data_IF_276757482515
#
_entry.id   IF_276757482515
#
_cell.length_a   1.000
_cell.length_b   1.000
_cell.length_c   1.000
_cell.angle_alpha   90.00
_cell.angle_beta   90.00
_cell.angle_gamma   90.00
#
_symmetry.space_group_name_H-M   'P 1'
#
loop_
_entity.id
_entity.type
_entity.pdbx_description
1 polymer ?
#
# COMPACT_ATOMS: atom_id res chain seq x y z
N UNK A 1 -20.93 -15.20 -4.94
CA UNK A 1 -20.66 -13.66 -4.56
C UNK A 1 -19.09 -13.52 -5.28
N UNK A 2 -18.88 -12.58 -5.97
CA UNK A 2 -17.69 -12.59 -6.29
C UNK A 2 -17.29 -11.49 -5.20
N UNK A 3 -15.84 -11.71 -4.72
CA UNK A 3 -14.90 -11.10 -3.88
C UNK A 3 -13.90 -10.08 -4.37
N UNK A 4 -13.70 -8.88 -3.96
CA UNK A 4 -12.55 -8.56 -4.71
C UNK A 4 -10.94 -8.64 -3.48
N UNK A 5 -10.57 -8.81 -4.18
CA UNK A 5 -9.21 -9.00 -3.63
C UNK A 5 -7.60 -7.71 -3.91
N UNK A 6 -6.62 -8.02 -2.66
CA UNK A 6 -5.45 -6.77 -3.03
C UNK A 6 -4.96 -8.11 -3.33
N UNK A 7 -3.29 -7.93 -4.36
CA UNK A 7 -1.88 -8.43 -4.46
C UNK A 7 -1.31 -7.46 -3.74
N UNK A 8 -0.24 -7.60 -2.98
CA UNK A 8 0.54 -7.50 -2.20
C UNK A 8 1.85 -8.23 -2.65
N UNK A 9 2.66 -7.34 -2.23
CA UNK A 9 4.04 -7.90 -2.41
C UNK A 9 5.87 -6.90 -2.07
N UNK A 10 7.26 -7.19 -1.92
CA UNK A 10 8.08 -6.20 -1.92
C UNK A 10 8.51 -5.65 -3.24
N UNK A 11 9.40 -4.83 -3.62
CA UNK A 11 10.14 -4.12 -4.33
C UNK A 11 11.46 -4.68 -5.13
N UNK A 12 11.82 -5.50 -3.45
CA UNK A 12 12.78 -6.54 -3.84
C UNK A 12 12.57 -7.51 -4.24
N UNK A 13 11.62 -8.43 -4.20
CA UNK A 13 11.25 -9.33 -5.11
C UNK A 13 10.24 -9.62 -5.98
N UNK A 14 10.15 -8.33 -6.82
CA UNK A 14 9.40 -7.73 -7.51
C UNK A 14 8.99 -8.94 -8.81
N UNK A 15 7.73 -9.71 -8.95
CA UNK A 15 7.28 -10.54 -10.10
C UNK A 15 7.61 -11.82 -9.72
N UNK A 16 8.17 -11.90 -8.10
CA UNK A 16 8.42 -13.68 -7.82
C UNK A 16 7.07 -13.81 -6.98
N UNK A 17 6.12 -15.01 -7.69
CA UNK A 17 5.01 -15.57 -6.81
C UNK A 17 4.89 -15.96 -5.59
N UNK A 18 6.15 -16.40 -5.19
CA UNK A 18 6.06 -16.94 -3.80
C UNK A 18 6.31 -16.03 -2.79
N UNK A 19 6.80 -14.82 -3.23
CA UNK A 19 6.94 -14.06 -1.85
C UNK A 19 5.66 -12.32 -2.04
N UNK A 20 4.76 -12.70 -3.57
CA UNK A 20 3.66 -12.18 -3.72
C UNK A 20 2.50 -12.73 -2.49
N UNK A 21 1.57 -12.25 -1.94
CA UNK A 21 0.17 -12.63 -1.11
C UNK A 21 -0.60 -11.68 -1.58
N UNK A 22 -2.30 -12.38 -1.40
CA UNK A 22 -2.88 -11.64 -1.68
C UNK A 22 -4.08 -11.53 -0.66
N UNK A 23 -4.74 -10.86 -0.41
CA UNK A 23 -5.77 -10.43 0.57
C UNK A 23 -7.08 -10.54 -0.24
N UNK A 24 -7.73 -11.31 0.38
CA UNK A 24 -9.20 -11.57 -0.32
C UNK A 24 -10.21 -11.47 0.41
N UNK A 25 -11.50 -11.74 0.10
CA UNK A 25 -12.96 -10.99 1.08
C UNK A 25 -13.17 -9.74 0.91
N UNK A 26 -13.01 -8.97 -0.08
CA UNK A 26 -13.38 -7.41 0.10
C UNK A 26 -14.67 -7.88 -0.58
N UNK A 27 -15.88 -6.87 -0.12
CA UNK A 27 -17.40 -6.76 -0.54
C UNK A 27 -17.22 -5.81 -1.93
N UNK A 28 -16.56 -5.24 -1.87
CA UNK A 28 -16.57 -3.94 -2.99
C UNK A 28 -15.10 -3.82 -3.57
N UNK A 29 -14.60 -3.45 -4.45
CA UNK A 29 -13.49 -2.60 -5.23
C UNK A 29 -13.15 -1.67 -4.49
N UNK A 30 -13.68 -1.11 -4.22
CA UNK A 30 -13.90 0.41 -3.51
C UNK A 30 -13.07 0.13 -1.90
N UNK A 31 -13.33 -1.13 -1.40
CA UNK A 31 -13.33 -1.39 -0.02
C UNK A 31 -11.78 -2.17 -0.58
N UNK A 32 -11.18 -2.39 -1.26
CA UNK A 32 -10.23 -3.45 -2.08
C UNK A 32 -8.78 -2.04 -2.11
N UNK A 33 -9.49 -1.27 -2.45
CA UNK A 33 -8.77 0.16 -3.25
C UNK A 33 -8.50 0.80 -1.83
N UNK A 34 -9.17 0.72 -0.90
CA UNK A 34 -9.18 2.07 0.81
C UNK A 34 -7.63 0.92 1.18
N UNK A 35 -8.33 0.05 1.17
CA UNK A 35 -7.11 -1.46 1.88
C UNK A 35 -5.25 -1.01 1.29
N UNK A 36 -5.54 -1.04 0.55
CA UNK A 36 -4.50 -0.65 -0.67
C UNK A 36 -3.97 0.77 -0.65
N UNK A 37 -4.64 1.89 -0.51
CA UNK A 37 -4.30 2.91 -0.06
C UNK A 37 -3.59 3.28 1.49
N UNK A 38 -4.32 2.77 2.04
CA UNK A 38 -3.24 2.73 3.92
C UNK A 38 -1.93 2.03 3.60
N UNK A 39 -2.43 1.03 2.99
CA UNK A 39 -1.11 -0.32 2.92
C UNK A 39 -0.15 0.50 2.44
N UNK A 40 -0.13 1.31 1.37
CA UNK A 40 1.10 2.12 0.80
C UNK A 40 1.52 2.99 1.60
N UNK A 41 0.14 3.86 2.26
CA UNK A 41 0.65 4.97 3.08
C UNK A 41 1.48 4.70 4.50
N UNK A 42 1.04 3.59 5.14
CA UNK A 42 1.99 2.61 6.62
C UNK A 42 3.46 2.65 5.47
N UNK A 43 3.36 2.08 4.94
CA UNK A 43 4.67 2.04 4.10
C UNK A 43 5.54 3.22 4.09
N UNK A 44 5.12 4.23 3.40
CA UNK A 44 5.43 5.34 3.01
C UNK A 44 5.79 6.22 4.32
N UNK A 45 5.34 6.48 5.56
CA UNK A 45 5.14 6.85 6.54
C UNK A 45 6.48 5.56 7.38
N UNK A 46 6.13 4.68 7.19
CA UNK A 46 7.57 3.82 7.74
C UNK A 46 8.95 4.37 7.58
N UNK A 47 9.17 4.75 6.35
CA UNK A 47 10.09 5.10 5.75
C UNK A 47 10.54 6.35 6.03
N UNK A 48 9.67 6.83 5.96
CA UNK A 48 9.54 8.68 6.09
C UNK A 48 10.79 9.40 7.03
N UNK A 49 11.21 8.72 8.11
CA UNK A 49 12.27 9.41 9.15
C UNK A 49 13.23 8.75 8.93
N UNK A 50 14.09 8.15 8.12
CA UNK A 50 14.94 7.90 7.35
C UNK A 50 15.19 8.77 6.27
N UNK A 51 14.02 8.96 5.39
CA UNK A 51 14.30 9.62 4.09
C UNK A 51 13.64 11.03 4.10
N UNK A 52 14.46 12.43 4.26
CA UNK A 52 13.78 13.78 4.86
C UNK A 52 13.29 14.62 3.40
N UNK A 53 13.55 14.18 2.00
CA UNK A 53 13.86 14.32 0.52
C UNK A 53 12.76 13.31 -0.07
N UNK A 54 11.93 14.20 -0.42
CA UNK A 54 10.88 13.24 -1.17
C UNK A 54 11.48 12.84 -2.26
N UNK A 55 12.36 12.81 -3.13
CA UNK A 55 12.58 12.28 -3.92
C UNK A 55 13.64 10.26 -3.39
N UNK A 56 14.29 11.04 -2.25
CA UNK A 56 14.89 9.71 -1.53
C UNK A 56 14.02 8.58 -1.31
N UNK A 57 12.91 9.71 -0.45
CA UNK A 57 11.58 8.90 -0.42
C UNK A 57 10.99 7.89 -0.91
N UNK A 58 10.65 8.42 -2.21
CA UNK A 58 9.85 7.50 -3.72
C UNK A 58 11.15 6.65 -4.07
N UNK A 59 12.31 6.54 -3.65
CA UNK A 59 13.49 5.91 -4.26
C UNK A 59 13.30 4.84 -3.33
N UNK A 60 13.14 4.74 -1.96
CA UNK A 60 13.55 4.17 -0.97
C UNK A 60 12.74 3.43 -0.60
N UNK A 61 10.90 3.94 -1.20
CA UNK A 61 9.69 3.23 -1.20
C UNK A 61 9.83 2.14 -2.37
N UNK A 62 10.67 2.11 -3.64
CA UNK A 62 10.53 1.29 -4.81
C UNK A 62 11.51 0.69 -4.90
N UNK A 63 12.56 0.94 -3.70
CA UNK A 63 13.98 -0.18 -3.71
C UNK A 63 13.36 -1.40 -2.17
N UNK A 64 12.73 -0.65 -1.15
CA UNK A 64 12.27 -1.66 0.00
C UNK A 64 11.13 -1.67 0.77
N UNK A 65 10.30 -0.57 -0.15
CA UNK A 65 8.65 -0.82 0.31
C UNK A 65 8.19 -1.74 -0.49
N UNK A 66 6.73 -1.87 0.48
CA UNK A 66 5.98 -2.95 -0.41
C UNK A 66 4.75 -2.61 -1.06
N UNK A 67 4.25 -2.83 -2.08
CA UNK A 67 3.12 -2.27 -2.89
C UNK A 67 1.97 -3.29 -2.09
N UNK A 68 0.50 -2.72 -2.92
CA UNK A 68 -0.77 -3.28 -2.92
C UNK A 68 -1.03 -2.46 -4.01
N UNK A 69 -1.38 -3.44 -5.07
CA UNK A 69 -2.83 -2.85 -6.13
C UNK A 69 -4.03 -4.10 -6.19
N UNK A 70 -5.00 -2.78 -6.36
CA UNK A 70 -6.51 -3.17 -6.71
C UNK A 70 -6.87 -3.01 -7.69
N UNK A 71 -8.30 -3.57 -7.85
CA UNK A 71 -9.11 -2.60 -9.27
C UNK A 71 -9.12 -1.14 -9.10
N UNK A 72 -8.93 -0.48 -10.07
CA UNK A 72 -9.08 0.88 -10.01
C UNK A 72 -8.15 1.71 -9.09
N UNK A 73 -6.81 0.70 -8.55
CA UNK A 73 -5.53 1.89 -7.52
C UNK A 73 -4.56 2.51 -8.60
N UNK A 74 -4.72 3.43 -8.40
CA UNK A 74 -3.28 4.03 -9.36
C UNK A 74 -2.29 4.28 -8.41
N UNK A 75 -1.26 3.46 -8.02
CA UNK A 75 -0.07 3.19 -7.46
C UNK A 75 0.59 4.26 -7.22
N UNK A 76 1.56 4.69 -8.62
CA UNK A 76 2.19 6.39 -8.71
C UNK A 76 1.71 7.36 -7.81
N UNK A 77 0.22 7.42 -8.59
CA UNK A 77 -0.19 8.73 -8.26
C UNK A 77 -0.70 9.11 -6.85
N UNK A 78 -1.32 7.95 -6.14
CA UNK A 78 -1.06 7.89 -5.07
C UNK A 78 0.49 7.64 -3.73
N UNK A 79 1.41 7.02 -4.44
CA UNK A 79 2.28 7.47 -3.30
C UNK A 79 2.95 8.88 -3.33
N UNK A 80 2.70 9.24 -5.08
CA UNK A 80 3.51 11.09 -4.68
C UNK A 80 2.39 11.88 -3.75
N UNK A 81 1.18 11.32 -3.59
CA UNK A 81 0.12 11.99 -2.74
C UNK A 81 0.86 11.62 -1.36
N UNK A 82 1.21 10.76 -1.16
CA UNK A 82 1.49 10.04 0.35
C UNK A 82 2.50 11.04 0.77
N UNK A 83 3.90 11.23 -0.48
CA UNK A 83 4.75 11.50 0.03
C UNK A 83 4.86 13.43 0.38
N UNK A 84 3.98 14.23 -0.72
CA UNK A 84 3.61 15.60 -0.34
C UNK A 84 2.55 15.47 0.75
N UNK A 85 1.79 14.55 1.33
CA UNK A 85 1.21 14.68 2.43
C UNK A 85 0.97 13.71 3.42
N UNK A 86 2.06 13.76 4.34
CA UNK A 86 1.66 12.84 5.71
C UNK A 86 0.99 12.27 6.19
N UNK A 87 0.41 11.43 6.96
CA UNK A 87 -0.56 10.69 7.62
C UNK A 87 -0.66 11.49 8.66
N UNK A 88 -1.67 12.27 9.18
CA UNK A 88 -2.29 13.24 9.74
C UNK A 88 -3.02 12.08 11.28
N UNK A 89 -3.02 10.91 11.00
CA UNK A 89 -4.25 10.21 12.26
C UNK A 89 -3.71 8.81 11.96
N UNK A 90 -3.50 7.52 13.18
CA UNK A 90 -3.49 6.59 12.72
C UNK A 90 -4.07 5.39 12.11
N UNK A 91 -5.73 6.41 12.06
CA UNK A 91 -6.67 5.58 11.07
C UNK A 91 -6.02 5.76 9.45
N UNK A 92 -5.18 6.94 9.43
CA UNK A 92 -5.15 6.89 7.73
C UNK A 92 -3.87 5.69 7.44
N UNK A 93 -3.26 5.10 8.36
CA UNK A 93 -2.40 4.12 8.20
C UNK A 93 -3.03 2.98 8.55
N UNK A 94 -4.10 2.72 9.19
CA UNK A 94 -4.52 1.33 9.74
C UNK A 94 -5.29 0.18 8.58
N UNK A 95 -4.70 -0.16 7.92
CA UNK A 95 -4.76 -0.62 6.90
C UNK A 95 -5.66 -2.74 7.54
N UNK A 96 -4.72 -3.24 8.36
CA UNK A 96 -5.43 -3.89 8.96
C UNK A 96 -6.92 -4.02 9.84
N UNK A 97 -7.52 -2.81 10.12
CA UNK A 97 -8.53 -2.38 10.20
C UNK A 97 -9.36 -2.65 9.15
N UNK A 98 -9.11 -2.97 8.32
CA UNK A 98 -9.52 -2.93 6.64
C UNK A 98 -9.87 -4.55 6.43
N UNK A 99 -8.95 -5.62 7.00
CA UNK A 99 -8.65 -6.79 6.74
C UNK A 99 -9.99 -7.66 7.07
N UNK A 100 -10.51 -7.89 5.58
CA UNK A 100 -11.81 -8.63 5.99
C UNK A 100 -11.82 -10.31 6.76
N UNK A 101 -10.62 -10.47 7.22
CA UNK A 101 -10.07 -11.77 7.92
C UNK A 101 -9.35 -11.84 9.10
N UNK A 102 -9.51 -9.91 9.59
CA UNK A 102 -9.08 -9.97 10.75
C UNK A 102 -9.56 -10.17 11.95
#
# INVERSE_FOLDING_TARGET
MSTFQVLCGDFANYMDPEEEWTVDGFRTAEDAAEYARRFIRDQVEHLRPEYADAEALKQAFMAFGEYAIAPGFELEAWLAHCIANPAARKADTDYQALDPNA
#
